data_IF_193265461848
#
_entry.id   IF_193265461848
#
_cell.length_a   1.000
_cell.length_b   1.000
_cell.length_c   1.000
_cell.angle_alpha   90.00
_cell.angle_beta   90.00
_cell.angle_gamma   90.00
#
_symmetry.space_group_name_H-M   'P 1'
#
loop_
_entity.id
_entity.type
_entity.pdbx_description
1 polymer ?
#
# COMPACT_ATOMS: atom_id res chain seq x y z
N UNK A 1 0.26 33.41 0.37
CA UNK A 1 0.38 31.86 0.41
C UNK A 1 1.15 31.80 -0.67
N UNK A 2 2.25 30.74 -0.80
CA UNK A 2 3.70 30.19 -1.41
C UNK A 2 3.30 29.11 -1.93
N UNK A 3 3.98 29.25 -3.21
CA UNK A 3 3.72 27.37 -4.21
C UNK A 3 3.74 26.57 -3.79
N UNK A 4 4.37 26.45 -2.71
CA UNK A 4 4.93 25.16 -1.71
C UNK A 4 3.21 25.19 -0.44
N UNK A 5 2.89 25.62 -0.89
CA UNK A 5 1.83 26.03 0.55
C UNK A 5 0.54 25.51 -0.34
N UNK A 6 0.37 25.48 -1.76
CA UNK A 6 -0.77 25.31 -2.77
C UNK A 6 -0.83 24.04 -2.73
N UNK A 7 1.14 24.00 -3.15
CA UNK A 7 1.22 22.08 -3.99
C UNK A 7 0.58 21.25 -2.20
N UNK A 8 1.26 21.71 -0.92
CA UNK A 8 0.97 21.22 0.46
C UNK A 8 -1.04 20.78 0.39
N UNK A 9 -1.60 22.08 0.20
CA UNK A 9 -3.09 22.26 0.90
C UNK A 9 -3.88 21.24 -0.38
N UNK A 10 -3.86 21.27 -1.94
CA UNK A 10 -4.22 20.44 -3.11
C UNK A 10 -3.68 19.18 -2.18
N UNK A 11 -2.41 18.49 -2.38
CA UNK A 11 -2.29 16.99 -1.77
C UNK A 11 -3.19 16.47 -0.56
N UNK A 12 -3.49 17.56 0.38
CA UNK A 12 -4.12 17.55 1.55
C UNK A 12 -5.57 17.07 1.13
N UNK A 13 -5.94 18.59 0.13
CA UNK A 13 -7.43 18.10 -0.38
C UNK A 13 -7.45 16.67 -1.70
N UNK A 14 -6.71 16.16 -1.87
CA UNK A 14 -6.58 15.12 -2.39
C UNK A 14 -6.48 13.43 -1.55
N UNK A 15 -5.94 13.75 -1.04
CA UNK A 15 -6.05 12.79 0.35
C UNK A 15 -7.22 12.70 0.98
N UNK A 16 -8.34 13.80 1.54
CA UNK A 16 -9.89 13.83 1.68
C UNK A 16 -10.82 13.52 0.89
N UNK A 17 -10.00 13.18 -0.47
CA UNK A 17 -11.12 13.02 -1.29
C UNK A 17 -12.09 14.61 -2.29
N UNK A 18 -11.47 15.44 -1.55
CA UNK A 18 -12.48 16.83 -1.84
C UNK A 18 -11.55 17.63 -3.30
N UNK A 19 -11.07 16.63 -3.95
CA UNK A 19 -10.73 17.58 -5.56
C UNK A 19 -11.45 17.42 -6.25
N UNK A 20 -12.71 16.98 -6.02
CA UNK A 20 -13.51 16.46 -7.16
C UNK A 20 -14.94 16.34 -6.03
N UNK A 21 -16.58 16.39 -6.28
CA UNK A 21 -17.13 16.22 -5.80
C UNK A 21 -17.36 14.70 -5.36
N UNK A 22 -18.02 14.00 -4.46
CA UNK A 22 -17.78 12.40 -4.17
C UNK A 22 -19.64 12.18 -4.91
N UNK A 23 -19.74 11.27 -5.53
CA UNK A 23 -20.77 10.62 -5.93
C UNK A 23 -21.57 9.32 -4.61
N UNK A 24 -22.27 9.88 -3.57
CA UNK A 24 -22.83 8.81 -2.65
C UNK A 24 -23.54 7.21 -3.25
N UNK A 25 -23.66 7.17 -4.80
CA UNK A 25 -23.77 6.16 -5.38
C UNK A 25 -22.93 5.10 -5.56
N UNK A 26 -21.55 5.93 -5.42
CA UNK A 26 -20.51 5.14 -5.90
C UNK A 26 -20.72 4.01 -4.93
N UNK A 27 -19.95 2.94 -5.49
CA UNK A 27 -19.63 1.49 -4.91
C UNK A 27 -18.44 2.13 -3.50
N UNK A 28 -18.86 1.38 -2.42
CA UNK A 28 -17.66 1.81 -1.39
C UNK A 28 -16.97 1.07 -1.32
N UNK A 29 -15.36 1.31 -1.13
CA UNK A 29 -14.43 0.16 -1.42
C UNK A 29 -14.16 -0.96 -0.30
N UNK A 30 -15.30 -0.80 0.94
CA UNK A 30 -15.42 -1.95 1.52
C UNK A 30 -16.36 -3.00 0.71
N UNK A 31 -16.59 -2.72 -0.41
CA UNK A 31 -17.68 -4.08 -1.33
C UNK A 31 -16.29 -4.92 -2.00
N UNK A 32 -15.68 -3.88 -2.73
CA UNK A 32 -14.52 -4.67 -3.27
C UNK A 32 -13.32 -5.22 -2.08
N UNK A 33 -13.12 -5.20 -1.22
CA UNK A 33 -12.25 -5.69 -0.43
C UNK A 33 -13.16 -6.76 0.37
N UNK A 34 -14.21 -6.94 0.39
CA UNK A 34 -15.12 -8.30 0.10
C UNK A 34 -14.47 -9.04 -0.60
N UNK A 35 -14.65 -8.59 -1.82
CA UNK A 35 -14.32 -9.46 -3.19
C UNK A 35 -12.85 -9.83 -3.18
N UNK A 36 -12.33 -9.34 -2.88
CA UNK A 36 -10.35 -9.39 -2.84
C UNK A 36 -10.24 -10.62 -1.87
N UNK A 37 -10.95 -10.45 -0.72
CA UNK A 37 -10.70 -11.29 0.25
C UNK A 37 -11.51 -12.61 0.06
N UNK A 38 -12.54 -12.51 -0.96
CA UNK A 38 -13.55 -14.03 -1.89
C UNK A 38 -11.90 -14.44 -1.85
N UNK A 39 -11.43 -13.31 -2.71
CA UNK A 39 -10.52 -14.27 -4.06
C UNK A 39 -9.70 -14.58 -3.21
N UNK A 40 -8.68 -14.17 -2.54
CA UNK A 40 -8.07 -14.72 -1.62
C UNK A 40 -8.19 -15.59 -1.28
N UNK A 41 -9.53 -16.14 0.07
CA UNK A 41 -9.69 -17.26 0.49
C UNK A 41 -9.11 -18.66 -0.44
N UNK A 42 -10.47 -18.27 -1.62
CA UNK A 42 -10.38 -19.06 -2.84
C UNK A 42 -9.14 -19.71 -3.13
N UNK A 43 -8.38 -18.71 -3.73
CA UNK A 43 -6.66 -18.94 -4.07
C UNK A 43 -5.77 -19.80 -3.13
N UNK A 44 -5.79 -19.35 -1.61
CA UNK A 44 -5.59 -19.87 -0.34
C UNK A 44 -5.90 -21.29 -0.46
N UNK A 45 -7.10 -22.09 -0.48
CA UNK A 45 -7.83 -23.52 -1.02
C UNK A 45 -7.18 -24.09 -2.39
N UNK A 46 -6.68 -23.28 -3.32
CA UNK A 46 -6.78 -23.63 -4.30
C UNK A 46 -4.71 -24.18 -4.21
N UNK A 47 -4.24 -23.82 -3.19
CA UNK A 47 -2.68 -23.45 -3.16
C UNK A 47 -1.67 -22.86 -3.68
N UNK A 48 -2.53 -21.88 -4.48
CA UNK A 48 -2.06 -21.03 -5.72
C UNK A 48 -0.51 -19.91 -4.44
N UNK A 49 -1.61 -19.30 -3.37
CA UNK A 49 -0.96 -18.66 -3.00
C UNK A 49 -1.13 -19.11 -0.89
N UNK A 50 0.26 -18.52 -0.30
CA UNK A 50 0.00 -18.97 1.19
C UNK A 50 -0.79 -17.78 2.31
N UNK A 51 -1.37 -18.78 3.03
CA UNK A 51 -2.13 -17.51 3.90
C UNK A 51 -0.87 -16.42 4.72
N UNK A 52 -1.38 -15.36 4.31
CA UNK A 52 -0.38 -14.38 5.82
C UNK A 52 -0.78 -14.47 7.18
N UNK A 53 0.56 -14.63 7.95
CA UNK A 53 0.14 -15.19 8.94
C UNK A 53 -0.39 -13.44 9.62
N UNK A 54 0.66 -12.55 9.00
CA UNK A 54 0.19 -11.13 10.35
C UNK A 54 -0.72 -10.31 9.17
N UNK A 55 -2.14 -10.80 8.84
CA UNK A 55 -3.17 -10.02 8.07
C UNK A 55 -3.62 -9.34 9.76
N UNK A 56 -3.66 -8.22 9.24
CA UNK A 56 -4.41 -7.20 10.37
C UNK A 56 -5.83 -6.24 8.89
N UNK A 57 -6.87 -6.07 10.37
CA UNK A 57 -7.91 -5.11 9.58
C UNK A 57 -7.84 -3.66 10.05
N UNK A 58 -7.95 -2.87 9.19
CA UNK A 58 -8.16 -1.57 9.73
C UNK A 58 -9.46 -1.24 9.61
N UNK A 59 -10.06 -0.70 10.80
CA UNK A 59 -11.72 -0.18 10.62
C UNK A 59 -11.54 1.02 11.50
N UNK A 60 -12.63 1.85 11.62
CA UNK A 60 -13.48 2.82 11.96
C UNK A 60 -14.20 3.06 13.43
N UNK A 61 -13.60 3.41 14.27
CA UNK A 61 -14.13 3.32 15.86
C UNK A 61 -15.12 4.63 15.86
N UNK A 62 -16.06 3.84 16.78
CA UNK A 62 -17.43 4.83 17.18
C UNK A 62 -16.55 5.62 17.71
N UNK A 63 -15.43 6.58 18.14
CA UNK A 63 -15.04 7.85 18.68
C UNK A 63 -13.83 8.21 16.87
N UNK A 64 -14.52 8.04 16.09
CA UNK A 64 -14.08 8.50 14.58
C UNK A 64 -12.35 8.31 14.12
N UNK A 65 -11.67 7.16 15.06
CA UNK A 65 -10.53 7.05 14.61
C UNK A 65 -10.13 5.40 14.13
N UNK A 66 -9.29 5.31 13.76
CA UNK A 66 -8.61 3.91 12.59
C UNK A 66 -8.08 3.10 13.86
N UNK A 67 -8.72 1.88 14.06
CA UNK A 67 -7.38 1.16 14.97
C UNK A 67 -7.09 -0.11 13.49
N UNK A 68 -6.15 -0.90 13.95
CA UNK A 68 -5.74 -2.00 13.37
C UNK A 68 -6.10 -3.32 14.11
N UNK A 69 -6.96 -4.17 14.12
CA UNK A 69 -6.36 -5.43 14.72
C UNK A 69 -5.80 -6.43 13.66
N UNK A 70 -4.75 -7.15 15.05
CA UNK A 70 -4.17 -7.45 14.61
C UNK A 70 -4.09 -9.60 14.52
N UNK A 71 -3.56 -10.08 14.03
CA UNK A 71 -3.85 -11.62 13.94
C UNK A 71 -4.01 -12.26 15.37
N UNK A 72 -3.01 -11.61 16.45
CA UNK A 72 -3.19 -12.28 17.83
C UNK A 72 -4.42 -11.32 18.44
N UNK A 73 -5.41 -11.12 17.96
CA UNK A 73 -6.74 -10.23 18.37
C UNK A 73 -6.24 -9.09 19.13
N UNK A 74 -4.93 -8.59 19.37
CA UNK A 74 -4.89 -6.89 19.79
C UNK A 74 -5.30 -6.19 18.63
N UNK A 75 -5.61 -5.07 19.10
CA UNK A 75 -6.27 -3.52 18.48
C UNK A 75 -5.54 -2.59 19.20
N UNK A 76 -4.72 -1.96 17.89
CA UNK A 76 -3.77 -0.34 18.27
C UNK A 76 -4.60 0.20 17.31
N UNK A 77 -4.42 1.62 18.24
CA UNK A 77 -4.81 2.81 17.03
C UNK A 77 -3.77 3.42 15.83
N UNK A 78 -4.21 3.49 14.94
CA UNK A 78 -3.66 3.99 13.83
C UNK A 78 -3.63 5.56 13.55
N UNK A 79 -2.74 6.20 13.13
CA UNK A 79 -2.47 7.14 12.84
C UNK A 79 -2.64 7.41 11.31
N UNK A 80 -3.99 7.99 11.01
CA UNK A 80 -4.76 7.97 9.82
C UNK A 80 -4.51 9.60 9.53
N UNK A 81 -3.43 9.94 9.06
CA UNK A 81 -3.26 11.80 9.16
C UNK A 81 -4.37 12.74 8.22
N UNK A 82 -5.96 11.93 7.94
CA UNK A 82 -6.39 12.59 7.42
C UNK A 82 -7.67 11.77 7.21
N UNK A 83 -8.74 12.60 7.45
CA UNK A 83 -10.28 12.30 6.84
C UNK A 83 -10.44 11.78 5.54
N UNK A 84 -11.20 10.85 5.77
CA UNK A 84 -11.24 10.04 4.18
C UNK A 84 -13.05 10.14 4.05
N UNK A 85 -13.78 10.07 2.76
CA UNK A 85 -15.30 9.68 2.38
C UNK A 85 -15.42 8.27 3.09
N UNK A 86 -16.17 8.51 3.62
CA UNK A 86 -17.07 6.89 4.07
C UNK A 86 -17.56 6.25 2.68
N UNK A 87 -17.19 6.26 1.80
CA UNK A 87 -16.90 5.03 0.41
C UNK A 87 -15.35 5.34 0.21
N UNK A 88 -14.45 5.43 1.00
CA UNK A 88 -13.52 5.21 0.93
C UNK A 88 -12.44 4.11 2.13
N UNK A 89 -11.75 3.34 2.21
CA UNK A 89 -11.35 2.34 3.36
C UNK A 89 -9.70 2.77 3.22
N UNK A 90 -9.26 3.03 4.70
CA UNK A 90 -7.72 2.88 4.77
C UNK A 90 -7.51 0.76 5.22
N UNK A 91 -6.46 0.87 4.07
CA UNK A 91 -5.89 -1.11 4.06
C UNK A 91 -4.62 -0.81 4.14
N UNK A 92 -4.11 -1.81 4.56
CA UNK A 92 -2.62 -2.12 4.38
C UNK A 92 -2.66 -2.72 3.40
N UNK A 93 -1.65 -2.06 2.50
CA UNK A 93 -1.39 -3.15 1.08
C UNK A 93 -1.10 -3.85 0.72
N UNK A 94 -0.43 -4.98 1.66
CA UNK A 94 -0.11 -6.46 1.99
C UNK A 94 -1.60 -7.20 2.12
N UNK A 95 -2.61 -6.41 2.41
CA UNK A 95 -4.13 -7.13 2.28
C UNK A 95 -4.88 -7.33 1.18
N UNK A 96 -4.35 -6.23 -0.14
CA UNK A 96 -4.70 -6.44 -1.38
C UNK A 96 -4.39 -6.81 -2.49
N UNK A 97 -2.55 -6.78 -2.29
CA UNK A 97 -2.13 -7.86 -3.37
C UNK A 97 -0.91 -8.42 -2.69
N UNK A 98 -1.06 -9.50 -3.86
CA UNK A 98 -0.22 -10.84 -3.52
C UNK A 98 1.37 -10.26 -4.19
N UNK A 99 2.42 -10.61 -3.42
CA UNK A 99 3.59 -10.11 -4.13
C UNK A 99 4.65 -11.52 -4.58
N UNK A 100 4.40 -11.71 -6.16
CA UNK A 100 5.27 -13.28 -6.56
C UNK A 100 6.49 -13.10 -6.65
N UNK A 101 7.02 -11.92 -6.13
CA UNK A 101 8.80 -12.26 -5.37
C UNK A 101 9.21 -11.25 -7.18
N UNK A 102 10.72 -11.54 -7.24
CA UNK A 102 11.37 -11.49 -8.48
C UNK A 102 10.96 -12.80 -9.02
N UNK A 103 10.72 -12.61 -10.09
CA UNK A 103 10.96 -13.76 -10.77
C UNK A 103 11.41 -13.57 -12.90
N UNK A 104 12.38 -14.90 -13.26
CA UNK A 104 13.48 -14.70 -14.04
C UNK A 104 11.94 -14.66 -15.13
N UNK A 105 11.71 -13.63 -16.06
CA UNK A 105 10.84 -13.10 -16.84
C UNK A 105 10.94 -14.41 -18.14
N UNK A 106 9.94 -15.41 -18.49
CA UNK A 106 9.97 -16.43 -19.36
C UNK A 106 9.91 -16.10 -20.69
N UNK A 107 9.72 -14.81 -21.18
CA UNK A 107 9.65 -14.20 -21.98
C UNK A 107 10.81 -13.06 -22.71
N UNK A 108 11.84 -12.38 -23.32
CA UNK A 108 12.55 -11.51 -23.54
C UNK A 108 11.36 -10.33 -23.53
N UNK A 109 11.93 -9.66 -22.66
CA UNK A 109 11.40 -8.45 -22.35
C UNK A 109 12.63 -6.98 -22.34
N UNK A 110 12.44 -6.42 -22.09
CA UNK A 110 12.83 -4.83 -22.26
C UNK A 110 13.02 -4.19 -21.50
N UNK A 111 13.94 -3.96 -20.07
CA UNK A 111 13.67 -3.41 -19.21
C UNK A 111 13.40 -1.74 -19.60
N UNK A 112 12.73 -0.71 -19.21
CA UNK A 112 13.16 0.57 -19.51
C UNK A 112 13.31 1.26 -17.80
N UNK A 113 14.28 1.68 -17.22
CA UNK A 113 14.75 2.13 -15.98
C UNK A 113 14.63 3.31 -16.12
N UNK A 114 13.41 3.94 -15.39
CA UNK A 114 12.62 5.27 -15.99
C UNK A 114 13.74 6.14 -14.61
N UNK A 115 14.44 5.39 -13.37
CA UNK A 115 14.78 5.68 -12.45
C UNK A 115 15.31 5.60 -11.71
N UNK A 116 16.91 5.84 -12.22
CA UNK A 116 18.26 6.40 -11.26
C UNK A 116 19.43 7.10 -12.30
N UNK A 117 19.60 8.39 -11.79
CA UNK A 117 20.86 9.48 -11.94
C UNK A 117 22.13 7.97 -11.12
N UNK A 118 23.09 8.09 -12.24
CA UNK A 118 23.94 7.03 -11.89
C UNK A 118 25.01 8.07 -10.83
N UNK A 119 24.51 7.27 -9.40
CA UNK A 119 25.74 7.41 -8.18
C UNK A 119 26.07 6.23 -8.63
N UNK A 120 27.97 6.64 -8.97
CA UNK A 120 29.14 5.29 -8.96
C UNK A 120 29.19 5.39 -7.43
N UNK A 121 29.16 4.25 -6.57
CA UNK A 121 29.84 3.81 -5.46
C UNK A 121 31.20 3.26 -5.31
N UNK A 122 32.03 4.49 -4.89
CA UNK A 122 33.98 4.59 -4.91
C UNK A 122 33.85 3.46 -4.36
N UNK A 123 34.54 2.25 -5.23
CA UNK A 123 35.30 0.90 -4.87
C UNK A 123 35.76 1.61 -3.31
N UNK A 124 35.66 0.26 -2.64
CA UNK A 124 36.58 -0.02 -1.58
C UNK A 124 37.72 -0.82 -1.78
N UNK A 125 38.97 -0.17 -1.50
CA UNK A 125 40.14 -0.69 -1.96
C UNK A 125 40.51 -1.61 -0.74
N UNK A 126 41.06 -2.88 -1.11
CA UNK A 126 41.42 -4.25 -0.55
C UNK A 126 43.00 -4.38 -1.00
N UNK A 127 43.72 -4.32 0.08
CA UNK A 127 44.69 -4.04 -0.38
C UNK A 127 45.75 -4.54 -1.11
N UNK A 128 46.93 -3.89 -1.80
CA UNK A 128 48.27 -4.83 -2.76
C UNK A 128 48.83 -5.08 -1.35
N UNK A 129 49.24 -6.34 -1.91
CA UNK A 129 50.47 -6.68 -1.74
C UNK A 129 50.93 -7.78 -3.09
N UNK A 130 52.31 -7.24 -3.41
CA UNK A 130 53.36 -7.44 -4.36
C UNK A 130 54.65 -7.41 -3.54
N UNK A 131 55.78 -7.79 -4.30
CA UNK A 131 56.18 -9.67 -4.07
C UNK A 131 56.71 -10.03 -2.97
#
# INVERSE_FOLDING_TARGET
MTPEQLKASILQRAMEGKLVPQNPNDEPASELLKRIKAEKEKLISEGKIKRDKKETEIFRGDDGKHYGKFADGSTQEIDAPYDIPDTWEWVRIKSIYWNFGQNKPEKSFRYIDTSTPIIHPKSKNHPESLP
#
